data_IF_314967048175
#
_entry.id   IF_314967048175
#
_cell.length_a   1.000
_cell.length_b   1.000
_cell.length_c   1.000
_cell.angle_alpha   90.00
_cell.angle_beta   90.00
_cell.angle_gamma   90.00
#
_symmetry.space_group_name_H-M   'P 1'
#
loop_
_entity.id
_entity.type
_entity.pdbx_description
1 polymer ?
#
# COMPACT_ATOMS: atom_id res chain seq x y z
N UNK A 1 -20.04 31.94 -8.64
CA UNK A 1 -21.61 32.04 -7.24
C UNK A 1 -20.33 32.04 -6.00
N UNK A 2 -20.27 32.68 -5.40
CA UNK A 2 -18.84 31.76 -3.74
C UNK A 2 -19.99 31.14 -3.10
N UNK A 3 -19.40 29.51 -2.59
CA UNK A 3 -19.91 28.95 -1.62
C UNK A 3 -19.46 29.24 -0.76
N UNK A 4 -19.76 29.79 0.14
CA UNK A 4 -19.52 30.65 1.77
C UNK A 4 -19.78 29.09 2.63
N UNK A 5 -18.41 28.28 2.91
CA UNK A 5 -18.30 27.65 3.33
C UNK A 5 -17.75 28.36 5.07
N UNK A 6 -17.78 27.97 6.00
CA UNK A 6 -17.43 28.36 7.12
C UNK A 6 -15.98 27.97 7.62
N UNK A 7 -15.02 28.50 7.64
CA UNK A 7 -13.68 28.42 7.81
C UNK A 7 -13.34 27.93 8.79
N UNK A 8 -12.50 26.47 8.77
CA UNK A 8 -12.07 25.24 9.24
C UNK A 8 -11.22 24.54 8.80
N UNK A 9 -9.78 24.84 8.02
CA UNK A 9 -8.83 24.17 7.32
C UNK A 9 -9.54 23.24 6.35
N UNK A 10 -10.38 23.89 5.46
CA UNK A 10 -11.11 23.79 3.71
C UNK A 10 -9.88 23.08 3.19
N UNK A 11 -10.00 21.90 3.07
CA UNK A 11 -9.11 21.21 1.76
C UNK A 11 -9.07 22.00 0.52
N UNK A 12 -7.97 22.60 0.03
CA UNK A 12 -8.41 23.88 -1.09
C UNK A 12 -8.85 23.04 -1.99
N UNK A 13 -9.26 23.91 -2.79
CA UNK A 13 -9.82 23.33 -4.42
C UNK A 13 -8.90 22.56 -5.07
N UNK A 14 -7.53 22.88 -5.06
CA UNK A 14 -6.37 22.72 -5.35
C UNK A 14 -6.46 21.69 -5.12
N UNK A 15 -6.24 21.05 -3.63
CA UNK A 15 -5.94 19.54 -3.37
C UNK A 15 -6.77 18.79 -3.53
N UNK A 16 -8.11 18.96 -4.10
CA UNK A 16 -9.22 18.48 -4.53
C UNK A 16 -8.70 17.84 -6.15
N UNK A 17 -8.62 18.70 -6.65
CA UNK A 17 -8.37 18.64 -7.82
C UNK A 17 -6.89 17.56 -7.64
N UNK A 18 -6.23 18.38 -7.24
CA UNK A 18 -4.62 17.14 -7.94
C UNK A 18 -5.32 15.74 -6.85
N UNK A 19 -6.13 15.63 -5.97
CA UNK A 19 -7.15 13.95 -5.53
C UNK A 19 -7.56 13.51 -6.63
N UNK A 20 -8.46 14.08 -6.91
CA UNK A 20 -9.53 13.62 -8.54
C UNK A 20 -8.21 13.40 -9.75
N UNK A 21 -7.26 14.21 -9.95
CA UNK A 21 -6.39 14.01 -11.18
C UNK A 21 -5.57 13.00 -10.92
N UNK A 22 -5.43 12.34 -9.70
CA UNK A 22 -4.31 11.30 -8.98
C UNK A 22 -2.86 11.96 -9.67
N UNK A 23 -2.84 13.23 -8.94
CA UNK A 23 -1.71 13.64 -9.11
C UNK A 23 -1.04 14.60 -7.24
N UNK A 24 -1.75 14.44 -6.69
CA UNK A 24 -1.76 14.41 -5.19
C UNK A 24 -0.49 14.06 -4.92
N UNK A 25 0.61 14.44 -4.02
CA UNK A 25 1.77 14.01 -3.54
C UNK A 25 1.37 13.50 -2.26
N UNK A 26 0.56 14.08 -1.50
CA UNK A 26 0.54 13.65 0.30
C UNK A 26 -1.26 12.99 -0.01
N UNK A 27 -1.93 12.15 -0.70
CA UNK A 27 -3.23 12.18 -0.12
C UNK A 27 -3.78 12.21 0.92
N UNK A 28 -3.05 12.03 2.18
CA UNK A 28 -3.41 11.95 3.65
C UNK A 28 -3.93 13.07 4.16
N UNK A 29 -3.53 14.57 3.11
CA UNK A 29 -4.18 15.64 3.63
C UNK A 29 -5.34 16.15 3.26
N UNK A 30 -5.87 15.09 2.42
CA UNK A 30 -7.31 15.50 2.01
C UNK A 30 -8.12 14.35 2.62
N UNK A 31 -7.55 12.64 2.46
CA UNK A 31 -8.37 11.72 2.90
C UNK A 31 -8.23 10.98 3.79
N UNK A 32 -9.11 10.57 3.97
CA UNK A 32 -9.49 9.66 5.99
C UNK A 32 -9.91 10.45 6.61
N UNK A 33 -9.57 10.97 8.17
CA UNK A 33 -10.29 11.44 8.65
C UNK A 33 -9.41 12.57 9.74
N UNK A 34 -10.07 13.73 9.47
CA UNK A 34 -9.51 15.17 9.58
C UNK A 34 -10.24 15.29 10.91
N UNK A 35 -9.32 16.38 11.88
CA UNK A 35 -10.59 17.51 12.80
C UNK A 35 -10.44 19.05 11.21
N UNK A 36 -12.18 19.06 12.16
CA UNK A 36 -11.83 20.75 11.41
C UNK A 36 -12.33 21.41 12.45
N UNK A 37 -11.84 23.09 12.22
CA UNK A 37 -12.59 23.87 13.39
C UNK A 37 -14.24 23.85 13.40
N UNK A 38 -15.39 24.26 14.38
CA UNK A 38 -16.23 23.90 14.46
C UNK A 38 -17.20 23.88 15.71
N UNK A 39 -16.03 22.78 16.48
CA UNK A 39 -16.48 22.33 18.03
C UNK A 39 -16.45 23.05 19.16
N UNK A 40 -17.81 22.60 19.53
CA UNK A 40 -18.32 23.50 20.40
C UNK A 40 -18.45 22.62 21.99
N UNK A 41 -18.03 23.09 23.52
CA UNK A 41 -17.99 22.45 24.43
C UNK A 41 -17.08 20.93 24.78
N UNK A 42 -16.03 20.77 24.54
CA UNK A 42 -15.36 19.75 24.53
C UNK A 42 -15.48 18.83 23.36
N UNK A 43 -16.46 19.12 22.57
CA UNK A 43 -16.13 18.42 21.16
C UNK A 43 -15.38 19.22 19.98
N UNK A 44 -15.45 17.78 19.03
CA UNK A 44 -14.43 18.39 17.83
C UNK A 44 -15.56 17.94 16.84
N UNK A 45 -15.21 18.66 15.68
CA UNK A 45 -16.28 18.84 14.41
C UNK A 45 -14.97 17.66 13.19
N UNK A 46 -15.57 16.71 12.61
CA UNK A 46 -14.55 15.90 11.99
C UNK A 46 -15.09 15.72 10.92
N UNK A 47 -14.48 15.57 9.91
CA UNK A 47 -14.87 15.42 8.83
C UNK A 47 -13.87 13.99 8.07
N UNK A 48 -14.47 12.81 7.22
CA UNK A 48 -14.51 11.49 6.67
C UNK A 48 -14.37 12.16 5.27
N UNK A 49 -13.01 12.19 4.56
CA UNK A 49 -12.87 11.90 2.87
C UNK A 49 -12.71 10.77 2.54
N UNK A 50 -13.49 9.94 1.23
CA UNK A 50 -13.06 8.99 0.72
C UNK A 50 -13.39 9.43 -1.06
N UNK A 51 -12.13 8.75 -2.10
CA UNK A 51 -12.02 9.18 -3.36
C UNK A 51 -12.32 7.79 -3.88
N UNK A 52 -14.02 7.34 -4.16
CA UNK A 52 -14.17 6.10 -4.37
C UNK A 52 -14.93 6.36 -6.03
N UNK A 53 -13.75 6.54 -6.83
CA UNK A 53 -14.08 6.44 -8.45
C UNK A 53 -15.56 5.46 -9.27
N UNK A 54 -15.49 4.63 -8.54
CA UNK A 54 -16.51 3.08 -8.78
C UNK A 54 -18.03 3.67 -7.93
N UNK A 55 -17.91 4.44 -7.16
CA UNK A 55 -19.26 4.99 -6.14
C UNK A 55 -19.87 5.21 -6.80
N UNK A 56 -21.53 5.15 -7.15
CA UNK A 56 -22.65 5.91 -7.21
C UNK A 56 -23.07 6.42 -5.72
N UNK A 57 -22.87 5.65 -4.41
CA UNK A 57 -23.03 6.45 -2.87
C UNK A 57 -22.15 5.63 -2.22
N UNK A 58 -21.67 6.37 -0.80
CA UNK A 58 -20.86 5.85 -0.09
C UNK A 58 -21.25 6.04 1.40
N UNK A 59 -21.42 5.53 2.33
CA UNK A 59 -21.58 5.68 3.86
C UNK A 59 -19.90 5.69 4.70
N UNK A 60 -20.27 6.60 5.86
CA UNK A 60 -19.47 5.64 6.89
C UNK A 60 -20.14 5.16 7.53
N UNK A 61 -19.79 4.03 8.02
CA UNK A 61 -20.40 3.11 9.12
C UNK A 61 -19.33 3.29 10.48
N UNK A 62 -20.02 3.85 11.04
CA UNK A 62 -19.57 4.35 12.83
C UNK A 62 -19.25 3.41 13.91
N UNK A 63 -18.58 2.43 13.98
CA UNK A 63 -18.46 1.68 14.90
C UNK A 63 -18.22 1.89 15.95
N UNK A 64 -19.65 2.04 16.80
CA UNK A 64 -19.84 2.52 17.91
C UNK A 64 -19.18 0.87 18.93
N UNK A 65 -18.37 1.16 19.86
CA UNK A 65 -18.68 -0.14 21.02
C UNK A 65 -19.68 -1.18 20.93
N UNK A 66 -19.78 -2.33 20.26
CA UNK A 66 -20.87 -3.29 20.76
C UNK A 66 -21.75 -2.89 19.81
N UNK A 67 -21.96 -2.38 19.08
CA UNK A 67 -23.58 -1.76 17.99
C UNK A 67 -23.23 -2.31 16.89
N UNK A 68 -23.68 -2.44 15.98
CA UNK A 68 -23.71 -2.92 14.35
C UNK A 68 -23.68 -2.11 13.33
N UNK A 69 -23.48 -0.72 14.03
CA UNK A 69 -22.91 0.73 13.00
C UNK A 69 -23.43 1.63 12.72
N UNK A 70 -23.48 2.48 13.04
CA UNK A 70 -24.50 3.70 12.36
C UNK A 70 -24.33 3.79 10.44
N UNK A 71 -25.21 3.93 9.77
CA UNK A 71 -24.75 4.35 8.40
C UNK A 71 -25.22 5.92 8.35
N UNK A 72 -23.70 6.89 8.35
CA UNK A 72 -23.73 7.71 8.09
C UNK A 72 -23.59 7.76 6.35
N UNK A 73 -24.56 8.86 5.73
CA UNK A 73 -24.36 8.95 4.67
C UNK A 73 -23.25 10.10 3.89
N UNK A 74 -22.39 9.55 3.04
CA UNK A 74 -21.86 10.90 2.40
C UNK A 74 -22.27 11.47 1.88
N UNK A 75 -21.99 12.79 1.59
CA UNK A 75 -22.28 14.39 0.62
C UNK A 75 -21.37 13.40 -0.78
N UNK A 76 -21.40 13.77 -2.21
CA UNK A 76 -20.56 13.69 -2.83
C UNK A 76 -20.29 15.29 -3.40
N UNK A 77 -19.18 15.50 -2.89
CA UNK A 77 -18.28 16.73 -2.55
C UNK A 77 -18.11 16.57 -4.92
N UNK A 78 -17.37 15.87 -5.42
CA UNK A 78 -17.52 15.78 -6.69
C UNK A 78 -17.99 14.32 -7.48
N UNK A 79 -18.33 15.05 -8.49
CA UNK A 79 -18.63 13.84 -9.48
C UNK A 79 -18.01 12.87 -10.07
N UNK A 80 -16.61 13.11 -9.89
CA UNK A 80 -15.62 11.53 -9.85
C UNK A 80 -15.37 10.79 -8.69
N UNK A 81 -16.21 10.98 -7.63
CA UNK A 81 -16.31 10.21 -6.87
C UNK A 81 -15.49 10.45 -5.49
N UNK A 82 -15.25 11.86 -5.42
CA UNK A 82 -14.89 12.33 -3.67
C UNK A 82 -16.10 12.44 -2.88
N UNK A 83 -16.05 11.85 -1.31
CA UNK A 83 -17.22 12.13 -0.49
C UNK A 83 -16.76 12.76 0.61
N UNK A 84 -17.89 13.44 1.08
CA UNK A 84 -17.57 13.40 2.51
C UNK A 84 -18.69 13.50 3.65
N UNK A 85 -18.33 13.05 4.69
CA UNK A 85 -19.42 12.92 5.95
C UNK A 85 -18.54 14.27 7.17
N UNK A 86 -19.26 14.50 8.00
CA UNK A 86 -19.38 15.61 8.80
C UNK A 86 -19.31 14.97 10.17
N UNK A 87 -18.71 15.30 11.40
CA UNK A 87 -19.28 14.55 12.32
C UNK A 87 -19.42 15.40 13.58
N UNK A 88 -19.83 16.09 14.40
CA UNK A 88 -19.85 16.92 15.61
C UNK A 88 -19.88 16.84 16.89
N UNK A 89 -19.63 15.58 17.03
CA UNK A 89 -20.84 15.22 17.81
C UNK A 89 -19.76 13.91 19.01
N UNK A 90 -18.14 14.11 18.69
CA UNK A 90 -17.05 13.25 19.04
C UNK A 90 -15.74 14.21 19.35
N UNK A 91 -15.48 13.67 20.55
CA UNK A 91 -14.19 14.15 21.23
C UNK A 91 -12.46 13.94 20.54
N UNK A 92 -12.77 12.68 20.00
CA UNK A 92 -11.75 12.24 19.60
C UNK A 92 -11.36 11.55 18.08
N UNK A 93 -10.50 11.02 17.42
CA UNK A 93 -10.88 10.10 15.79
C UNK A 93 -11.46 8.58 16.45
N UNK A 94 -12.23 8.05 16.18
CA UNK A 94 -13.13 6.64 16.10
C UNK A 94 -12.75 5.77 15.01
N UNK A 95 -13.47 4.72 15.42
CA UNK A 95 -13.48 3.68 14.18
C UNK A 95 -14.35 3.64 13.37
N UNK A 96 -14.02 3.19 11.83
CA UNK A 96 -15.20 3.16 10.84
C UNK A 96 -14.46 2.26 9.61
N UNK A 97 -15.80 1.92 9.18
CA UNK A 97 -15.62 1.35 7.77
C UNK A 97 -16.27 2.13 6.39
N UNK A 98 -16.11 2.56 5.70
CA UNK A 98 -16.56 2.81 3.92
C UNK A 98 -17.44 1.53 3.70
N UNK A 99 -18.85 1.92 3.99
CA UNK A 99 -19.69 1.52 2.87
C UNK A 99 -19.83 1.82 1.43
N UNK A 100 -19.72 0.84 0.71
CA UNK A 100 -19.75 1.30 -1.00
C UNK A 100 -20.61 0.88 -1.49
N UNK A 101 -21.50 1.74 -2.56
CA UNK A 101 -22.34 1.29 -3.24
C UNK A 101 -22.02 1.52 -4.53
N UNK A 102 -21.70 0.42 -5.71
CA UNK A 102 -21.10 0.78 -7.11
C UNK A 102 -22.79 1.36 -7.86
N UNK A 103 -22.32 2.01 -9.08
CA UNK A 103 -23.35 2.43 -9.94
C UNK A 103 -23.67 1.37 -10.37
N UNK A 104 -23.49 -0.48 -10.49
CA UNK A 104 -24.08 -1.45 -10.84
C UNK A 104 -25.20 -1.93 -9.65
N UNK A 105 -24.86 -1.63 -8.62
CA UNK A 105 -25.82 -2.08 -7.11
C UNK A 105 -25.24 -2.34 -6.19
N UNK A 106 -23.80 -3.19 -6.60
CA UNK A 106 -23.21 -3.83 -5.66
C UNK A 106 -22.57 -3.21 -4.52
N UNK A 107 -22.97 -3.41 -3.13
CA UNK A 107 -22.87 -3.55 -2.00
C UNK A 107 -21.14 -4.04 -1.41
N UNK A 108 -20.46 -3.24 -0.83
CA UNK A 108 -19.39 -3.74 -0.05
C UNK A 108 -19.00 -3.16 1.09
N UNK A 109 -18.12 -3.43 2.05
CA UNK A 109 -17.39 -2.32 3.22
C UNK A 109 -16.10 -2.33 3.20
N UNK A 110 -15.54 -1.35 3.60
CA UNK A 110 -13.52 -1.49 3.20
C UNK A 110 -13.06 -0.33 4.56
N UNK A 111 -12.17 -1.28 5.11
CA UNK A 111 -11.47 -0.67 5.95
C UNK A 111 -10.67 0.61 5.00
N UNK A 112 -10.95 1.62 5.73
CA UNK A 112 -10.43 3.33 4.56
C UNK A 112 -8.47 2.86 5.07
N UNK A 113 -8.11 2.87 3.98
CA UNK A 113 -6.44 2.75 4.37
C UNK A 113 -5.97 4.51 4.69
N UNK A 114 -6.76 5.57 4.09
CA UNK A 114 -5.90 6.84 4.43
C UNK A 114 -6.32 7.05 5.92
N UNK A 115 -7.30 6.40 6.62
CA UNK A 115 -6.77 6.53 8.30
C UNK A 115 -5.65 6.52 8.96
N UNK A 116 -4.62 5.63 8.32
CA UNK A 116 -3.54 5.45 9.01
C UNK A 116 -2.41 5.81 9.23
N UNK A 117 -1.46 6.35 10.19
CA UNK A 117 -0.78 6.77 10.33
C UNK A 117 0.70 6.51 9.61
N UNK A 118 1.85 7.31 9.63
CA UNK A 118 3.52 6.76 8.88
C UNK A 118 3.69 4.95 9.42
N UNK A 119 4.18 4.02 8.81
CA UNK A 119 5.21 3.40 9.01
C UNK A 119 6.15 3.54 9.05
N UNK A 120 6.98 3.77 8.21
CA UNK A 120 7.84 4.38 8.13
C UNK A 120 8.57 5.01 9.44
N UNK A 121 9.42 5.20 9.86
CA UNK A 121 10.03 5.65 11.10
C UNK A 121 10.86 7.19 10.44
N UNK A 122 11.21 8.05 11.31
CA UNK A 122 11.86 9.43 10.59
C UNK A 122 13.25 8.62 10.76
N UNK A 123 13.77 7.38 11.19
CA UNK A 123 14.94 7.23 11.96
C UNK A 123 15.17 6.25 10.60
N UNK A 124 14.27 5.12 10.27
CA UNK A 124 14.17 4.52 8.94
C UNK A 124 14.70 5.30 7.66
N UNK A 125 13.65 6.31 7.65
CA UNK A 125 13.99 7.02 6.72
C UNK A 125 15.55 8.19 6.40
N UNK A 126 16.21 8.59 7.71
CA UNK A 126 17.29 9.14 7.57
C UNK A 126 18.36 8.43 7.76
N UNK A 127 18.32 6.96 7.41
CA UNK A 127 19.51 5.42 7.03
C UNK A 127 19.51 5.46 5.98
N UNK A 128 17.89 5.40 5.58
CA UNK A 128 17.78 5.35 3.69
C UNK A 128 18.62 6.51 2.70
N UNK A 129 18.34 7.90 3.39
CA UNK A 129 18.59 9.05 2.99
C UNK A 129 20.23 9.25 2.89
N UNK A 130 20.73 8.39 3.65
CA UNK A 130 21.97 8.00 4.20
C UNK A 130 22.84 7.11 3.34
N UNK A 131 22.16 6.07 2.65
CA UNK A 131 22.38 4.74 2.47
C UNK A 131 23.35 3.76 3.19
N UNK A 132 22.72 3.94 4.77
CA UNK A 132 23.50 3.34 5.92
C UNK A 132 22.51 2.10 6.15
N UNK A 133 21.00 1.99 5.22
CA UNK A 133 20.46 1.49 6.29
C UNK A 133 20.85 -0.54 5.45
N UNK A 134 21.29 -1.17 6.37
CA UNK A 134 22.00 -2.48 5.68
C UNK A 134 20.81 -3.29 5.84
N UNK A 135 19.57 -3.12 6.30
CA UNK A 135 18.47 -3.72 6.40
C UNK A 135 17.27 -3.43 5.34
N UNK A 136 17.54 -2.13 4.31
CA UNK A 136 16.53 -1.79 3.70
C UNK A 136 15.67 -2.33 3.68
N UNK A 137 15.62 -3.77 2.80
CA UNK A 137 14.47 -4.67 1.99
C UNK A 137 13.27 -4.88 3.20
N UNK A 138 13.49 -5.05 4.69
CA UNK A 138 12.68 -5.08 5.60
C UNK A 138 11.85 -3.93 5.58
N UNK A 139 11.70 -2.98 5.14
CA UNK A 139 11.14 -1.41 4.87
C UNK A 139 10.81 -0.90 3.73
N UNK A 140 11.29 -1.43 2.39
CA UNK A 140 10.83 -0.46 0.98
C UNK A 140 10.38 -2.61 0.64
N UNK A 141 9.71 -2.41 -0.24
CA UNK A 141 8.58 -3.44 -0.65
C UNK A 141 7.44 -3.69 -0.59
N UNK A 142 6.62 -4.71 -0.20
CA UNK A 142 5.60 -5.39 0.46
C UNK A 142 5.55 -6.02 1.61
N UNK A 143 5.39 -5.60 2.20
CA UNK A 143 5.07 -6.16 3.90
C UNK A 143 4.19 -6.43 4.29
N UNK A 144 3.65 -7.74 4.70
CA UNK A 144 2.45 -8.51 5.28
C UNK A 144 2.37 -7.40 6.96
N UNK A 145 2.06 -6.99 7.28
CA UNK A 145 2.17 -6.65 9.10
C UNK A 145 0.94 -6.38 9.46
N UNK A 146 0.78 -6.01 11.18
CA UNK A 146 -0.42 -5.14 11.86
C UNK A 146 0.07 -4.29 12.15
N UNK A 147 -0.61 -2.91 11.72
CA UNK A 147 -0.32 -1.88 11.70
C UNK A 147 -1.55 -1.19 12.32
N UNK A 148 -1.69 -0.35 13.56
CA UNK A 148 -2.83 0.31 14.46
C UNK A 148 -3.99 -0.54 14.50
N UNK A 149 -3.75 -2.27 14.60
CA UNK A 149 -4.53 -3.12 15.23
C UNK A 149 -5.11 -4.22 14.01
N UNK A 150 -4.64 -3.48 12.49
CA UNK A 150 -4.98 -4.08 11.04
C UNK A 150 -4.01 -4.97 10.29
N UNK A 151 -4.57 -6.38 10.37
CA UNK A 151 -3.55 -7.00 9.38
C UNK A 151 -3.54 -6.09 8.14
N UNK A 152 -2.97 -6.39 7.53
CA UNK A 152 -2.89 -5.85 5.66
C UNK A 152 -1.26 -5.40 5.09
N UNK A 153 -0.82 -4.81 3.83
CA UNK A 153 -0.04 -5.01 3.34
C UNK A 153 0.76 -3.27 3.56
N UNK A 154 2.00 -3.34 4.25
CA UNK A 154 2.21 -1.94 3.30
C UNK A 154 3.31 -2.09 2.73
N UNK A 155 3.11 -1.17 2.00
CA UNK A 155 4.04 -1.04 0.45
C UNK A 155 5.35 0.54 0.45
N UNK A 156 6.09 -0.40 0.20
CA UNK A 156 7.48 1.53 0.45
C UNK A 156 8.04 1.10 -1.15
N UNK A 157 8.07 2.35 -1.40
CA UNK A 157 9.63 2.41 -2.69
C UNK A 157 9.75 3.72 -2.72
N UNK A 158 10.80 3.79 -3.53
CA UNK A 158 11.64 4.86 -3.45
C UNK A 158 11.68 5.28 -4.71
N UNK A 159 10.59 6.85 -4.95
CA UNK A 159 10.78 7.81 -6.14
C UNK A 159 10.76 8.31 -6.19
N UNK A 160 12.35 9.25 -6.22
CA UNK A 160 12.25 10.29 -5.59
C UNK A 160 11.80 11.81 -6.63
N UNK A 161 11.60 11.63 -7.91
CA UNK A 161 11.41 12.41 -8.83
C UNK A 161 9.75 12.59 -9.45
N UNK A 162 9.36 11.24 -8.95
CA UNK A 162 7.93 11.13 -9.31
C UNK A 162 7.25 12.12 -8.73
N UNK A 163 6.09 12.58 -9.42
CA UNK A 163 4.77 13.34 -9.10
C UNK A 163 3.43 12.87 -8.58
N UNK A 164 3.31 11.68 -8.61
CA UNK A 164 2.45 10.47 -7.90
C UNK A 164 2.74 9.43 -8.29
N UNK A 165 3.22 8.45 -6.54
CA UNK A 165 2.93 6.62 -6.88
C UNK A 165 1.63 6.08 -6.09
N UNK A 166 1.12 5.12 -7.20
CA UNK A 166 0.15 4.50 -6.98
C UNK A 166 0.69 2.91 -6.35
N UNK A 167 -0.28 2.14 -5.47
CA UNK A 167 -0.48 0.92 -5.54
C UNK A 167 -1.58 0.16 -6.31
N UNK A 168 -1.29 -0.50 -7.26
CA UNK A 168 -2.21 -0.70 -8.19
C UNK A 168 -1.93 -2.79 -7.89
N UNK A 169 -3.16 -3.27 -8.45
CA UNK A 169 -3.39 -4.60 -8.92
C UNK A 169 -4.63 -5.32 -8.46
N UNK A 170 -4.97 -6.32 -8.34
CA UNK A 170 -6.25 -7.26 -8.54
C UNK A 170 -6.94 -6.62 -7.53
N UNK A 171 -6.76 -6.35 -6.49
CA UNK A 171 -7.84 -5.62 -5.33
C UNK A 171 -8.55 -4.29 -5.51
N UNK A 172 -8.02 -3.78 -6.74
CA UNK A 172 -7.91 -2.72 -7.04
C UNK A 172 -8.22 -2.18 -8.85
N UNK A 173 -8.55 -3.80 -9.05
CA UNK A 173 -8.72 -3.43 -10.74
C UNK A 173 -7.99 -3.16 -11.44
N UNK A 174 -6.64 -2.88 -11.08
CA UNK A 174 -5.23 -1.70 -11.64
C UNK A 174 -5.71 -0.77 -12.02
N UNK A 175 -6.68 0.15 -10.92
CA UNK A 175 -6.75 1.30 -11.48
C UNK A 175 -5.80 2.24 -10.31
N UNK A 176 -5.09 2.94 -10.63
CA UNK A 176 -3.54 3.48 -10.02
C UNK A 176 -4.02 5.25 -9.23
N UNK A 177 -5.69 5.35 -9.97
CA UNK A 177 -6.49 6.44 -8.81
C UNK A 177 -6.82 6.19 -7.44
N UNK A 178 -7.49 5.28 -7.24
CA UNK A 178 -7.97 3.90 -5.52
C UNK A 178 -7.10 4.61 -4.55
N UNK A 179 -5.66 4.00 -4.68
CA UNK A 179 -4.24 3.73 -3.91
C UNK A 179 -3.61 4.89 -4.08
N UNK A 180 -3.35 5.78 -4.19
CA UNK A 180 -2.40 6.62 -4.27
C UNK A 180 -1.52 6.77 -2.76
N UNK A 181 -0.23 6.69 -2.89
CA UNK A 181 0.56 6.56 -2.08
C UNK A 181 1.19 7.93 -1.51
N UNK A 182 1.61 8.51 -0.23
CA UNK A 182 2.11 9.41 0.28
C UNK A 182 3.82 9.54 0.08
N UNK A 183 4.21 10.61 -0.59
CA UNK A 183 5.96 11.16 -0.34
C UNK A 183 6.05 11.38 0.85
N UNK A 184 7.15 10.98 1.25
CA UNK A 184 7.87 11.14 2.67
C UNK A 184 8.85 12.29 2.60
N UNK A 185 8.47 12.83 1.93
CA UNK A 185 8.93 14.23 1.58
C UNK A 185 10.93 14.17 0.98
N UNK A 186 11.81 15.05 1.78
CA UNK A 186 12.57 15.01 0.75
C UNK A 186 13.76 13.66 0.45
N UNK A 187 13.44 12.59 1.25
CA UNK A 187 13.98 11.24 0.67
C UNK A 187 13.25 10.37 -0.28
N UNK A 188 12.19 11.13 -0.97
CA UNK A 188 11.44 10.51 -2.53
C UNK A 188 10.80 9.12 -2.26
N UNK A 189 10.65 8.56 -0.57
CA UNK A 189 10.12 6.99 -0.36
C UNK A 189 8.99 7.80 -0.43
N UNK A 190 7.96 6.99 -0.86
CA UNK A 190 6.33 6.57 -1.09
C UNK A 190 6.10 5.91 -0.21
N UNK A 191 4.92 5.87 0.42
CA UNK A 191 4.43 4.54 1.16
C UNK A 191 2.93 4.68 1.43
N UNK A 192 2.34 3.29 1.56
CA UNK A 192 0.58 3.42 1.29
C UNK A 192 0.94 2.07 2.61
N UNK A 193 -0.17 1.76 3.45
CA UNK A 193 -0.43 0.37 4.04
C UNK A 193 -2.18 0.38 3.84
N UNK A 194 -2.44 -0.58 3.11
CA UNK A 194 -3.61 -0.76 2.50
C UNK A 194 -4.58 -2.05 3.71
N UNK A 195 -4.87 -1.81 4.52
CA UNK A 195 -5.88 -3.06 5.49
C UNK A 195 -6.39 -3.95 4.72
N UNK A 196 -6.27 -5.47 5.64
CA UNK A 196 -6.94 -6.61 4.87
C UNK A 196 -6.95 -7.19 3.75
N UNK A 197 -5.38 -6.54 3.15
CA UNK A 197 -4.98 -7.81 2.08
C UNK A 197 -3.78 -8.43 2.58
N UNK A 198 -3.85 -9.43 1.95
CA UNK A 198 -3.08 -10.94 2.30
C UNK A 198 -2.23 -11.36 1.14
N UNK A 199 -1.35 -12.13 1.25
CA UNK A 199 -0.15 -12.97 0.77
C UNK A 199 -0.68 -13.45 -0.44
N UNK A 200 0.06 -13.53 -1.53
CA UNK A 200 -0.50 -13.56 -3.08
C UNK A 200 -0.63 -12.67 -3.71
N UNK A 201 -0.90 -11.18 -3.18
CA UNK A 201 -2.12 -10.36 -3.78
C UNK A 201 -0.82 -9.84 -5.14
N UNK A 202 -1.04 -9.68 -6.15
CA UNK A 202 -0.38 -9.24 -7.18
C UNK A 202 -0.85 -7.82 -7.80
N UNK A 203 0.31 -7.41 -7.79
CA UNK A 203 0.51 -5.27 -7.72
C UNK A 203 1.87 -5.49 -8.82
N UNK A 204 1.40 -3.72 -8.89
CA UNK A 204 2.53 -3.08 -9.60
C UNK A 204 2.49 -1.44 -8.84
N UNK A 205 3.72 -0.73 -8.70
CA UNK A 205 3.39 0.71 -8.51
C UNK A 205 2.95 1.54 -9.90
N UNK A 206 2.30 2.01 -10.15
CA UNK A 206 1.56 2.95 -10.72
C UNK A 206 2.78 4.38 -10.74
N UNK A 207 3.77 4.87 -11.55
CA UNK A 207 3.99 5.80 -11.27
C UNK A 207 3.56 6.83 -12.53
N UNK A 208 3.77 7.88 -12.07
CA UNK A 208 3.29 9.21 -12.95
C UNK A 208 4.56 10.20 -12.77
N UNK A 209 5.48 10.21 -13.69
CA UNK A 209 6.36 11.15 -14.02
C UNK A 209 5.97 12.99 -14.07
N UNK A 210 7.12 13.45 -13.39
CA UNK A 210 7.07 15.14 -13.62
C UNK A 210 6.94 15.50 -14.89
N UNK A 211 7.86 14.67 -15.82
CA UNK A 211 7.90 15.57 -17.42
C UNK A 211 7.51 14.78 -18.11
N UNK A 212 6.23 15.14 -18.88
CA UNK A 212 5.36 14.95 -19.70
C UNK A 212 4.28 14.19 -19.42
N UNK A 213 3.59 13.95 -18.19
CA UNK A 213 2.51 13.44 -17.93
C UNK A 213 3.05 11.83 -18.07
N UNK A 214 4.07 11.43 -18.01
CA UNK A 214 4.15 10.10 -18.57
C UNK A 214 3.67 9.06 -17.00
N UNK A 215 3.02 8.19 -17.56
CA UNK A 215 2.42 7.43 -17.31
C UNK A 215 3.19 5.90 -17.27
N UNK A 216 3.36 5.21 -16.23
CA UNK A 216 4.09 3.66 -16.13
C UNK A 216 3.47 2.74 -14.71
N UNK A 217 3.42 1.22 -15.24
CA UNK A 217 3.47 0.46 -14.16
C UNK A 217 5.01 -0.07 -14.48
N UNK A 218 5.52 -0.26 -12.97
CA UNK A 218 6.75 -0.91 -12.51
C UNK A 218 6.23 -2.29 -11.86
N UNK A 219 6.85 -3.66 -11.40
CA UNK A 219 7.67 -4.10 -10.63
C UNK A 219 8.15 -3.56 -9.64
N UNK A 220 7.41 -4.01 -8.31
CA UNK A 220 8.54 -3.96 -7.16
C UNK A 220 10.24 -4.03 -7.17
N UNK A 221 10.85 -2.97 -7.03
CA UNK A 221 12.35 -3.02 -7.45
C UNK A 221 12.74 -4.07 -6.25
N UNK A 222 12.09 -4.17 -5.39
CA UNK A 222 12.31 -4.83 -3.61
C UNK A 222 11.22 -6.12 -3.45
N UNK A 223 10.56 -6.43 -4.56
CA UNK A 223 9.35 -7.60 -4.82
C UNK A 223 10.08 -8.98 -4.15
N UNK A 224 9.63 -9.70 -2.89
CA UNK A 224 10.20 -11.15 -3.06
C UNK A 224 9.38 -12.08 -3.71
N UNK A 225 8.39 -12.08 -4.64
CA UNK A 225 7.97 -12.91 -5.45
C UNK A 225 7.24 -12.17 -6.64
N UNK A 226 7.47 -12.67 -7.99
CA UNK A 226 6.79 -12.02 -8.98
C UNK A 226 5.85 -13.54 -9.91
N UNK A 227 4.75 -12.76 -10.63
CA UNK A 227 4.14 -13.78 -11.30
C UNK A 227 4.99 -14.66 -12.68
N UNK A 228 4.60 -15.50 -13.10
CA UNK A 228 5.95 -16.38 -14.05
C UNK A 228 5.57 -15.51 -15.43
N UNK A 229 6.98 -15.40 -16.06
CA UNK A 229 7.30 -14.64 -17.32
C UNK A 229 6.34 -15.11 -18.57
N UNK A 230 5.79 -14.60 -19.28
CA UNK A 230 5.95 -13.01 -19.54
C UNK A 230 5.70 -12.07 -18.73
N UNK A 231 4.61 -12.43 -17.92
CA UNK A 231 3.79 -11.82 -16.73
C UNK A 231 5.18 -10.74 -16.13
N UNK A 232 5.33 -9.61 -15.67
CA UNK A 232 5.95 -8.84 -14.88
C UNK A 232 5.28 -8.12 -13.54
N UNK A 233 3.92 -8.43 -12.87
CA UNK A 233 3.52 -7.95 -11.71
C UNK A 233 4.47 -8.79 -10.43
N UNK A 234 4.84 -7.76 -9.04
CA UNK A 234 5.16 -8.38 -7.96
C UNK A 234 4.21 -9.11 -7.62
N UNK A 235 4.64 -9.79 -6.42
CA UNK A 235 3.07 -10.51 -5.65
C UNK A 235 3.81 -10.40 -4.10
N UNK A 236 2.82 -10.01 -3.47
CA UNK A 236 3.24 -10.02 -1.74
C UNK A 236 3.45 -11.41 -1.18
N UNK A 237 4.54 -11.61 -0.50
CA UNK A 237 4.89 -13.23 0.11
C UNK A 237 5.35 -12.70 1.21
N UNK A 238 4.88 -13.93 2.26
CA UNK A 238 5.65 -14.36 3.58
C UNK A 238 6.97 -14.69 3.66
N UNK A 239 8.09 -14.28 3.71
CA UNK A 239 9.36 -15.18 3.50
C UNK A 239 9.55 -15.99 4.85
N UNK A 240 8.85 -15.31 5.94
CA UNK A 240 8.80 -16.25 7.37
C UNK A 240 8.59 -17.76 7.52
N UNK A 241 7.48 -18.15 6.01
CA UNK A 241 7.04 -19.80 6.15
C UNK A 241 8.15 -21.06 5.72
N UNK A 242 9.25 -20.45 5.63
CA UNK A 242 10.25 -21.45 5.44
C UNK A 242 11.05 -21.37 7.01
N UNK A 243 11.12 -23.42 7.45
CA UNK A 243 12.01 -23.53 8.27
C UNK A 243 13.42 -24.05 8.39
N UNK A 244 14.36 -23.27 8.42
CA UNK A 244 15.45 -23.93 8.09
C UNK A 244 16.34 -24.77 8.89
N UNK A 245 16.98 -26.32 8.69
CA UNK A 245 17.62 -26.88 8.89
C UNK A 245 18.80 -27.33 8.37
N UNK A 246 19.79 -25.99 8.78
CA UNK A 246 21.07 -26.06 8.73
C UNK A 246 21.68 -25.43 9.03
N UNK A 247 21.41 -25.71 10.45
CA UNK A 247 22.40 -24.87 11.66
C UNK A 247 23.19 -25.43 11.94
N UNK A 248 23.60 -26.86 11.75
CA UNK A 248 25.16 -27.43 11.33
C UNK A 248 26.11 -26.80 10.53
N UNK A 249 25.37 -27.03 9.22
CA UNK A 249 26.50 -26.19 8.08
C UNK A 249 26.65 -24.68 8.75
N UNK A 250 25.65 -24.14 8.78
CA UNK A 250 25.77 -22.73 8.74
C UNK A 250 26.80 -22.24 10.71
N UNK A 251 27.07 -22.78 10.99
CA UNK A 251 27.62 -22.77 12.32
C UNK A 251 29.04 -23.15 11.81
N UNK A 252 29.59 -23.90 11.01
CA UNK A 252 30.65 -24.83 10.27
C UNK A 252 31.17 -24.42 8.99
N UNK A 253 30.11 -23.50 8.43
CA UNK A 253 30.64 -22.50 6.82
C UNK A 253 31.94 -22.27 7.10
N UNK A 254 32.01 -21.25 7.86
CA UNK A 254 33.23 -20.48 7.86
C UNK A 254 34.66 -21.22 7.80
N UNK A 255 34.63 -22.29 8.79
CA UNK A 255 35.63 -22.94 8.42
C UNK A 255 35.87 -24.13 7.47
N UNK A 256 34.57 -24.30 6.83
CA UNK A 256 34.42 -25.59 5.72
C UNK A 256 34.89 -24.69 4.37
N UNK A 257 34.77 -23.51 4.26
CA UNK A 257 34.97 -22.61 3.11
C UNK A 257 36.29 -21.77 3.11
N UNK A 258 37.34 -22.34 4.14
CA UNK A 258 38.36 -21.42 4.81
C UNK A 258 39.48 -21.62 2.88
N UNK A 259 40.34 -20.77 2.87
CA UNK A 259 40.93 -20.56 1.42
C UNK A 259 42.06 -21.76 1.47
N UNK A 260 42.23 -22.77 2.37
CA UNK A 260 43.35 -23.75 2.64
C UNK A 260 42.35 -25.01 1.85
N UNK A 261 40.97 -25.30 2.28
CA UNK A 261 40.12 -25.70 2.06
C UNK A 261 39.69 -26.38 0.65
N UNK A 262 39.29 -28.09 0.49
CA UNK A 262 39.41 -28.12 -0.72
C UNK A 262 37.44 -27.86 -1.38
N UNK A 263 37.76 -27.22 -2.67
CA UNK A 263 36.15 -26.51 -3.35
C UNK A 263 36.20 -27.09 -4.48
N UNK A 264 35.27 -27.73 -5.29
CA UNK A 264 34.99 -28.13 -5.98
C UNK A 264 33.49 -27.64 -6.55
N UNK A 265 33.73 -26.64 -7.61
CA UNK A 265 32.16 -26.33 -7.83
C UNK A 265 31.52 -26.82 -9.04
N UNK A 266 30.41 -27.37 -8.77
CA UNK A 266 29.81 -27.59 -10.25
C UNK A 266 28.93 -26.53 -10.41
N UNK A 267 29.37 -26.06 -11.68
CA UNK A 267 28.19 -25.00 -12.47
C UNK A 267 27.20 -25.27 -12.69
N UNK A 268 25.62 -25.04 -12.32
CA UNK A 268 24.52 -25.27 -13.19
C UNK A 268 23.35 -24.20 -13.37
N UNK A 269 22.84 -24.27 -14.43
CA UNK A 269 21.66 -23.41 -15.06
C UNK A 269 20.67 -24.00 -14.62
N UNK A 270 19.83 -23.87 -13.76
CA UNK A 270 19.06 -24.73 -13.79
C UNK A 270 17.93 -24.35 -14.09
N UNK A 271 16.89 -23.79 -15.29
CA UNK A 271 16.55 -23.74 -16.39
C UNK A 271 16.73 -24.87 -17.63
N UNK A 272 18.18 -25.44 -17.31
CA UNK A 272 17.86 -26.20 -18.65
C UNK A 272 19.19 -27.37 -18.29
N UNK A 273 19.36 -27.79 -16.86
CA UNK A 273 20.28 -29.02 -16.40
C UNK A 273 19.32 -29.93 -16.65
N UNK A 274 18.21 -29.85 -16.26
CA UNK A 274 16.99 -31.28 -16.64
C UNK A 274 15.99 -30.44 -16.66
N UNK A 275 14.97 -31.49 -17.81
CA UNK A 275 13.40 -30.87 -17.85
C UNK A 275 12.57 -32.09 -17.25
N UNK A 276 11.19 -31.40 -17.35
CA UNK A 276 10.21 -32.55 -16.81
C UNK A 276 9.11 -32.18 -18.14
N UNK A 277 8.26 -33.39 -18.55
CA UNK A 277 7.44 -33.87 -19.39
C UNK A 277 6.79 -33.37 -19.00
N UNK A 278 6.44 -33.65 -17.31
CA UNK A 278 4.93 -33.22 -16.38
C UNK A 278 4.58 -31.78 -16.25
N UNK A 279 5.69 -31.28 -16.52
CA UNK A 279 5.43 -29.49 -16.67
C UNK A 279 4.80 -28.87 -17.66
N UNK A 280 3.80 -28.11 -17.52
CA UNK A 280 3.12 -27.56 -18.35
C UNK A 280 4.39 -26.30 -18.85
N UNK A 281 5.24 -25.55 -17.94
CA UNK A 281 6.46 -24.76 -18.32
C UNK A 281 7.85 -25.18 -18.97
N UNK A 282 7.86 -27.33 -18.70
CA UNK A 282 8.94 -27.62 -19.41
C UNK A 282 9.91 -28.02 -18.06
N UNK A 283 9.97 -26.99 -17.21
CA UNK A 283 11.22 -26.88 -16.03
C UNK A 283 10.50 -27.85 -14.61
N UNK A 284 11.48 -27.95 -13.71
CA UNK A 284 11.51 -28.46 -13.12
C UNK A 284 11.25 -27.06 -11.89
N UNK A 285 10.76 -27.55 -10.98
CA UNK A 285 10.90 -26.63 -9.59
C UNK A 285 11.85 -26.88 -9.01
N UNK A 286 11.89 -26.04 -7.84
CA UNK A 286 13.05 -26.15 -6.79
C UNK A 286 12.73 -27.15 -5.61
N UNK A 287 11.63 -28.09 -5.77
CA UNK A 287 11.66 -29.20 -4.51
C UNK A 287 11.85 -30.35 -5.51
N UNK A 288 11.65 -30.10 -6.95
CA UNK A 288 12.20 -31.45 -8.08
C UNK A 288 13.83 -31.44 -8.06
N UNK A 289 14.51 -30.15 -8.27
CA UNK A 289 15.74 -30.24 -7.92
C UNK A 289 16.67 -30.18 -6.98
N UNK A 290 15.89 -30.55 -5.99
CA UNK A 290 16.25 -30.71 -4.17
C UNK A 290 16.47 -32.34 -4.48
N UNK A 291 15.96 -33.14 -5.03
CA UNK A 291 15.84 -34.57 -5.26
C UNK A 291 16.59 -35.27 -6.07
#
# INVERSE_FOLDING_TARGET
>A
MAVMTKQGQVTSQADIELTIHASHWNPFTVLGIHEIPGGTDGLKDWVIRAFLPEARMAWVVDLLPGEPGELVPMERLHRDGLFQAVFSDRAEPFMYRLKIESHAGHQWEIVDPYRFGTVLTDFDLHLLGEGTHLRNYERLGAHLRTHEGFRGVHYAVWAPNAERVSVTGNFNHWNGRRHPMRNRGATGIWELFIPDLCEGEVYKFEIKSRNHGYVVQKADPYGFASELRPKTASVVWDLSKFTWGDHEWMATRAQRQALDRPICVYEVHLGSWKKSSESATGFLNYRELAH
#
